data_IF_374048423259
#
_entry.id   IF_374048423259
#
_cell.length_a   1.000
_cell.length_b   1.000
_cell.length_c   1.000
_cell.angle_alpha   90.00
_cell.angle_beta   90.00
_cell.angle_gamma   90.00
#
_symmetry.space_group_name_H-M   'P 1'
#
loop_
_entity.id
_entity.type
_entity.pdbx_description
1 polymer ?
#
# COMPACT_ATOMS: atom_id res chain seq x y z
N UNK A 1 -12.74 -2.90 -26.91
CA UNK A 1 -11.25 -2.94 -27.10
C UNK A 1 -10.49 -3.04 -25.82
N UNK A 2 -10.43 -1.91 -25.07
CA UNK A 2 -10.45 -1.12 -23.73
C UNK A 2 -10.40 -1.99 -22.91
N UNK A 3 -11.77 -2.54 -22.73
CA UNK A 3 -12.80 -3.49 -21.77
C UNK A 3 -12.27 -4.94 -21.86
N UNK A 4 -12.19 -5.14 -22.91
CA UNK A 4 -11.65 -6.77 -23.28
C UNK A 4 -10.29 -6.58 -22.91
N UNK A 5 -9.02 -5.79 -22.85
CA UNK A 5 -7.44 -5.72 -22.74
C UNK A 5 -7.51 -5.71 -21.24
N UNK A 6 -8.67 -4.80 -20.61
CA UNK A 6 -8.65 -4.75 -18.82
C UNK A 6 -8.99 -6.23 -18.44
N UNK A 7 -10.09 -6.95 -19.06
CA UNK A 7 -10.30 -8.10 -18.76
C UNK A 7 -9.50 -9.07 -18.37
N UNK A 8 -8.98 -9.21 -19.18
CA UNK A 8 -7.56 -10.19 -19.36
C UNK A 8 -7.16 -9.65 -18.37
N UNK A 9 -5.82 -8.20 -18.36
CA UNK A 9 -5.40 -8.36 -17.36
C UNK A 9 -6.02 -8.50 -15.73
N UNK A 10 -7.45 -7.98 -15.84
CA UNK A 10 -7.74 -8.50 -14.30
C UNK A 10 -8.32 -10.34 -14.20
N UNK A 11 -8.34 -11.18 -15.03
CA UNK A 11 -7.90 -12.55 -15.01
C UNK A 11 -6.65 -12.86 -14.79
N UNK A 12 -5.55 -12.30 -15.06
CA UNK A 12 -4.16 -12.43 -14.60
C UNK A 12 -4.28 -11.79 -13.41
N UNK A 13 -4.61 -10.62 -12.94
CA UNK A 13 -4.42 -10.09 -11.36
C UNK A 13 -5.16 -11.43 -10.26
N UNK A 14 -6.12 -11.66 -10.99
CA UNK A 14 -7.07 -12.85 -9.88
C UNK A 14 -6.24 -14.09 -9.75
N UNK A 15 -5.46 -14.38 -10.82
CA UNK A 15 -4.42 -15.51 -10.41
C UNK A 15 -3.11 -15.79 -9.87
N UNK A 16 -2.96 -14.33 -10.00
CA UNK A 16 -1.57 -13.52 -9.35
C UNK A 16 -2.02 -12.94 -8.34
N UNK A 17 -3.01 -12.63 -7.24
CA UNK A 17 -3.21 -11.37 -6.61
C UNK A 17 -2.51 -11.93 -5.51
N UNK A 18 -1.92 -11.01 -4.59
CA UNK A 18 -1.48 -10.92 -3.23
C UNK A 18 -3.05 -11.31 -2.51
N UNK A 19 -2.54 -12.30 -1.36
CA UNK A 19 -3.58 -12.45 -0.49
C UNK A 19 -3.50 -11.43 0.78
N UNK A 20 -5.00 -11.12 1.64
CA UNK A 20 -5.19 -10.37 2.26
C UNK A 20 -4.12 -9.98 2.83
N UNK A 21 -3.51 -11.32 4.07
CA UNK A 21 -2.98 -11.09 4.82
C UNK A 21 -1.40 -10.68 4.79
N UNK A 22 -0.75 -10.50 3.20
CA UNK A 22 0.51 -10.17 3.21
C UNK A 22 0.32 -8.82 2.54
N UNK A 23 -0.73 -7.92 1.90
CA UNK A 23 -1.14 -6.89 2.01
C UNK A 23 -0.90 -6.08 3.05
N UNK A 24 -1.88 -6.62 4.27
CA UNK A 24 -1.77 -5.81 5.42
C UNK A 24 -0.27 -6.17 6.24
N UNK A 25 0.47 -7.26 5.91
CA UNK A 25 1.69 -7.08 6.42
C UNK A 25 3.10 -6.33 5.88
N UNK A 26 2.36 -5.68 4.39
CA UNK A 26 3.17 -4.88 3.63
C UNK A 26 2.96 -3.38 4.47
N UNK A 27 1.60 -3.36 4.39
CA UNK A 27 0.98 -2.27 5.09
C UNK A 27 1.60 -1.88 6.27
N UNK A 28 1.21 -3.04 7.22
CA UNK A 28 1.72 -2.41 8.65
C UNK A 28 3.15 -2.01 8.92
N UNK A 29 3.98 -3.00 7.62
CA UNK A 29 5.19 -2.54 7.79
C UNK A 29 5.66 -1.33 7.53
N UNK A 30 5.06 -0.42 6.37
CA UNK A 30 5.27 0.84 5.91
C UNK A 30 4.63 2.06 7.02
N UNK A 31 3.65 2.10 7.52
CA UNK A 31 3.43 2.39 8.71
C UNK A 31 4.37 2.26 9.91
N UNK A 32 4.77 1.51 10.43
CA UNK A 32 5.38 1.18 11.39
C UNK A 32 7.09 1.57 11.26
N UNK A 33 7.03 2.23 9.85
CA UNK A 33 8.34 2.24 9.87
C UNK A 33 8.29 3.91 10.19
N UNK A 34 7.21 4.75 9.82
CA UNK A 34 6.95 6.12 10.15
C UNK A 34 7.89 7.04 9.69
N UNK A 35 8.53 6.29 8.35
CA UNK A 35 9.24 7.68 7.40
C UNK A 35 9.82 6.91 6.27
N UNK A 36 10.38 7.99 4.87
CA UNK A 36 10.42 7.39 3.54
C UNK A 36 11.64 6.56 3.34
N UNK A 37 11.04 5.28 3.50
CA UNK A 37 12.10 3.84 2.76
C UNK A 37 12.38 3.50 1.63
N UNK A 38 13.15 3.06 1.19
CA UNK A 38 13.80 2.33 0.11
C UNK A 38 12.76 1.04 -0.45
N UNK A 39 12.77 0.75 -1.30
CA UNK A 39 12.03 -0.28 -1.39
C UNK A 39 12.90 -1.62 -0.67
N UNK A 40 14.34 -1.48 -1.16
CA UNK A 40 14.89 -2.97 -0.39
C UNK A 40 14.84 -2.70 1.08
N UNK A 41 15.18 -1.35 1.56
CA UNK A 41 14.13 -1.39 2.98
C UNK A 41 13.56 -2.21 3.72
N UNK A 42 12.32 -1.97 2.74
CA UNK A 42 10.90 -2.56 2.81
C UNK A 42 10.78 -4.16 2.90
N UNK A 43 11.61 -4.65 1.99
CA UNK A 43 12.02 -5.83 1.79
C UNK A 43 12.65 -6.78 3.16
N UNK A 44 13.44 -5.79 3.49
CA UNK A 44 14.51 -6.18 4.82
C UNK A 44 13.42 -6.14 5.82
N UNK A 45 12.61 -5.23 6.36
CA UNK A 45 11.83 -4.87 7.01
C UNK A 45 10.54 -5.82 7.35
N UNK A 46 10.50 -6.63 6.30
CA UNK A 46 9.11 -7.55 6.13
C UNK A 46 9.68 -9.01 7.07
N UNK A 47 7.99 -8.97 8.10
CA UNK A 47 8.16 -10.48 8.91
C UNK A 47 8.84 -11.41 8.07
N UNK A 48 8.21 -11.83 6.46
CA UNK A 48 9.00 -13.30 6.14
C UNK A 48 9.10 -12.49 4.40
N UNK A 49 9.64 -12.76 3.66
CA UNK A 49 9.91 -13.21 2.57
C UNK A 49 8.55 -13.04 1.42
N UNK A 50 8.86 -11.78 0.84
CA UNK A 50 7.36 -12.03 -0.21
C UNK A 50 8.19 -11.82 -1.64
N UNK A 51 7.48 -12.43 -2.53
CA UNK A 51 8.35 -12.11 -3.83
C UNK A 51 8.41 -10.62 -4.51
N UNK A 52 9.05 -10.02 -5.27
CA UNK A 52 9.46 -9.01 -6.11
C UNK A 52 7.94 -8.33 -6.43
N UNK A 53 7.44 -9.49 -7.48
CA UNK A 53 6.13 -9.21 -8.14
C UNK A 53 4.81 -8.62 -7.50
N UNK A 54 5.35 -9.27 -5.89
CA UNK A 54 4.07 -8.95 -5.20
C UNK A 54 3.96 -7.76 -4.53
N UNK A 55 5.16 -7.57 -4.49
CA UNK A 55 5.13 -6.22 -3.18
C UNK A 55 4.83 -5.07 -4.52
N UNK A 56 5.81 -5.24 -5.63
CA UNK A 56 5.28 -4.00 -6.42
C UNK A 56 3.37 -4.20 -7.00
N UNK A 57 2.85 -5.45 -6.78
CA UNK A 57 1.36 -4.99 -7.15
C UNK A 57 0.41 -4.20 -5.30
N UNK A 58 1.44 -5.08 -4.93
CA UNK A 58 0.73 -3.96 -3.48
C UNK A 58 1.15 -2.20 -3.56
N UNK A 59 2.37 -2.11 -3.60
CA UNK A 59 2.60 -0.58 -3.68
C UNK A 59 1.61 -0.58 -4.56
N UNK A 60 1.53 -0.62 -5.49
CA UNK A 60 1.12 0.12 -6.72
C UNK A 60 -0.42 0.24 -6.54
N UNK A 61 -1.23 -0.80 -5.88
CA UNK A 61 -2.61 -0.86 -4.88
C UNK A 61 -2.66 -0.08 -4.59
N UNK A 62 -1.62 0.44 -3.44
CA UNK A 62 -1.72 1.53 -2.32
C UNK A 62 -1.65 2.67 -2.77
N UNK A 63 -0.62 2.99 -3.64
CA UNK A 63 -0.57 4.28 -4.13
C UNK A 63 -1.53 4.40 -5.02
N UNK A 64 -2.81 3.78 -5.75
CA UNK A 64 -3.45 3.83 -6.57
C UNK A 64 -4.46 4.21 -5.60
N UNK A 65 -4.92 3.61 -4.19
CA UNK A 65 -5.48 3.96 -3.03
C UNK A 65 -5.11 5.23 -1.72
N UNK A 66 -4.50 6.04 -2.53
CA UNK A 66 -3.56 6.86 -1.89
C UNK A 66 -3.04 6.85 -0.29
N UNK A 67 -3.10 5.31 -0.05
CA UNK A 67 -2.04 5.13 1.26
C UNK A 67 -1.08 5.45 1.52
N UNK A 68 -0.32 5.72 0.19
CA UNK A 68 1.39 5.64 0.01
C UNK A 68 1.85 6.81 -1.08
N UNK A 69 2.87 7.41 -0.91
CA UNK A 69 3.33 8.08 -1.84
C UNK A 69 4.63 7.56 -2.39
N UNK A 70 5.13 7.17 -3.51
CA UNK A 70 5.94 6.66 -3.79
C UNK A 70 7.10 8.05 -4.64
N UNK A 71 8.01 8.22 -4.13
CA UNK A 71 9.08 9.20 -5.04
C UNK A 71 10.13 8.16 -5.53
N UNK A 72 11.62 9.15 -5.88
CA UNK A 72 12.55 8.70 -6.40
C UNK A 72 13.12 8.89 -5.29
N UNK A 73 12.85 8.82 -3.65
CA UNK A 73 13.43 8.55 -3.06
C UNK A 73 13.21 7.60 -2.13
N UNK A 74 12.14 6.80 -2.20
CA UNK A 74 11.45 5.91 -1.51
C UNK A 74 9.78 5.65 -1.55
N UNK A 75 9.29 5.49 -0.66
CA UNK A 75 7.62 5.11 -0.20
C UNK A 75 7.64 5.24 1.22
N UNK A 76 6.87 6.43 0.83
CA UNK A 76 6.09 6.99 2.42
C UNK A 76 4.95 6.70 2.72
N UNK A 77 4.13 6.18 4.20
CA UNK A 77 3.40 5.62 4.31
C UNK A 77 2.67 7.13 4.55
N UNK A 78 1.04 7.66 4.02
CA UNK A 78 0.74 8.69 4.12
C UNK A 78 -0.39 8.62 4.48
N UNK A 79 -1.62 7.64 4.54
CA UNK A 79 -3.31 7.35 4.83
C UNK A 79 -2.79 7.50 6.48
N UNK A 80 -4.09 8.46 7.03
CA UNK A 80 -4.59 8.61 8.04
C UNK A 80 -5.51 8.04 8.82
N UNK A 81 -4.99 6.94 9.98
CA UNK A 81 -6.40 6.04 10.30
C UNK A 81 -7.79 6.92 10.34
N UNK A 82 -8.84 6.06 9.99
CA UNK A 82 -10.31 6.53 10.48
C UNK A 82 -10.27 7.70 11.86
N UNK A 83 -9.90 6.73 12.53
CA UNK A 83 -9.50 7.09 14.23
C UNK A 83 -9.48 8.39 14.53
N UNK A 84 -7.77 8.41 13.61
CA UNK A 84 -7.05 9.74 13.80
C UNK A 84 -8.08 10.77 13.04
N UNK A 85 -8.50 10.50 11.44
CA UNK A 85 -9.40 11.02 11.31
C UNK A 85 -10.49 12.03 11.81
N UNK A 86 -11.19 11.19 12.62
CA UNK A 86 -12.50 11.10 13.38
C UNK A 86 -12.17 12.30 14.49
N UNK A 87 -11.02 11.64 14.83
CA UNK A 87 -10.57 12.75 16.01
C UNK A 87 -10.71 14.27 15.64
N UNK A 88 -9.68 14.43 14.25
CA UNK A 88 -9.38 15.51 13.50
C UNK A 88 -10.35 16.80 13.41
N UNK A 89 -11.75 16.03 12.73
CA UNK A 89 -12.54 16.15 11.71
C UNK A 89 -13.44 16.88 13.27
N UNK A 90 -13.46 16.15 14.55
CA UNK A 90 -14.24 16.80 16.18
C UNK A 90 -13.80 17.75 16.78
N UNK A 91 -12.65 17.47 16.64
CA UNK A 91 -11.74 18.92 16.74
C UNK A 91 -11.70 20.45 16.35
N UNK A 92 -12.30 20.17 14.92
CA UNK A 92 -12.54 20.86 13.61
C UNK A 92 -14.03 21.43 14.28
N UNK A 93 -14.55 20.72 14.30
CA UNK A 93 -15.72 20.91 14.59
C UNK A 93 -16.59 21.79 15.36
N UNK A 94 -15.90 21.60 16.66
CA UNK A 94 -15.81 22.12 17.87
C UNK A 94 -15.21 23.46 18.17
N UNK A 95 -14.55 24.03 16.85
CA UNK A 95 -13.80 25.68 16.87
C UNK A 95 -14.78 26.18 15.91
#
# INVERSE_FOLDING_TARGET
>A
MVQLFKKEQTKERILHSPNLNTVIMVEETLKDAGELISLAELKRRLPRKVMHQTIIQILDYLQISGKIVIGTKGILWTFTERKELDKLIKIGMEV
#
